data_IF_619142654201
#
_entry.id   IF_619142654201
#
_cell.length_a   1.000
_cell.length_b   1.000
_cell.length_c   1.000
_cell.angle_alpha   90.00
_cell.angle_beta   90.00
_cell.angle_gamma   90.00
#
_symmetry.space_group_name_H-M   'P 1'
#
loop_
_entity.id
_entity.type
_entity.pdbx_description
1 polymer ?
#
# COMPACT_ATOMS: atom_id res chain seq x y z
N UNK A 1 2.84 -11.85 -5.93
CA UNK A 1 2.02 -12.96 -6.22
C UNK A 1 0.62 -12.78 -6.27
N UNK A 2 -0.26 -11.84 -7.41
CA UNK A 2 -1.64 -11.41 -7.35
C UNK A 2 -2.32 -12.47 -8.22
N UNK A 3 -2.93 -13.53 -7.43
CA UNK A 3 -4.09 -14.06 -7.95
C UNK A 3 -4.76 -13.57 -9.50
N UNK A 4 -5.20 -11.90 -9.60
CA UNK A 4 -5.70 -10.71 -10.04
C UNK A 4 -4.78 -10.00 -10.52
N UNK A 5 -5.44 -9.51 -11.64
CA UNK A 5 -4.45 -8.84 -12.60
C UNK A 5 -4.64 -7.33 -11.85
N UNK A 6 -3.60 -6.49 -11.48
CA UNK A 6 -3.46 -4.92 -11.20
C UNK A 6 -3.73 -4.26 -12.31
N UNK A 7 -4.48 -2.98 -12.15
CA UNK A 7 -4.84 -1.88 -13.34
C UNK A 7 -3.11 -1.38 -14.09
N UNK A 8 -3.64 -1.59 -14.95
CA UNK A 8 -2.26 -0.48 -15.55
C UNK A 8 -2.51 0.43 -15.77
N UNK A 9 -1.14 1.27 -16.18
CA UNK A 9 -1.17 2.88 -15.81
C UNK A 9 -2.30 2.87 -17.35
N UNK A 10 -2.74 2.84 -18.22
CA UNK A 10 -3.08 3.04 -19.46
C UNK A 10 -4.48 3.10 -18.63
N UNK A 11 -4.90 2.05 -17.65
CA UNK A 11 -6.35 1.92 -17.36
C UNK A 11 -6.94 2.61 -16.10
N UNK A 12 -5.37 3.44 -15.64
CA UNK A 12 -5.57 4.20 -14.17
C UNK A 12 -6.32 5.18 -14.63
N UNK A 13 -7.44 5.59 -13.93
CA UNK A 13 -8.00 7.08 -13.36
C UNK A 13 -6.54 8.13 -13.27
N UNK A 14 -6.91 9.32 -13.50
CA UNK A 14 -5.44 10.38 -13.05
C UNK A 14 -5.45 10.21 -11.42
N UNK A 15 -6.01 9.99 -10.41
CA UNK A 15 -6.45 9.65 -9.25
C UNK A 15 -5.36 8.22 -8.78
N UNK A 16 -5.87 7.86 -9.47
CA UNK A 16 -4.88 6.45 -9.34
C UNK A 16 -3.65 6.44 -9.97
N UNK A 17 -3.64 7.23 -10.99
CA UNK A 17 -1.96 7.80 -11.28
C UNK A 17 -0.92 8.57 -9.79
N UNK A 18 -1.54 9.44 -9.66
CA UNK A 18 -1.38 10.54 -8.75
C UNK A 18 -0.75 9.52 -7.34
N UNK A 19 -1.55 8.13 -7.22
CA UNK A 19 -1.40 7.52 -6.05
C UNK A 19 0.01 6.38 -6.08
N UNK A 20 -0.03 5.82 -7.49
CA UNK A 20 0.79 4.96 -8.12
C UNK A 20 2.04 6.10 -8.29
N UNK A 21 1.98 7.04 -8.44
CA UNK A 21 3.61 8.02 -8.48
C UNK A 21 3.74 8.32 -7.19
N UNK A 22 2.75 8.60 -5.98
CA UNK A 22 3.28 9.02 -4.83
C UNK A 22 3.70 7.95 -4.24
N UNK A 23 3.74 6.25 -4.18
CA UNK A 23 3.93 5.53 -3.90
C UNK A 23 5.15 4.98 -4.72
N UNK A 24 5.81 4.71 -5.68
CA UNK A 24 6.91 5.17 -6.34
C UNK A 24 8.08 5.76 -5.67
N UNK A 25 7.31 6.94 -5.61
CA UNK A 25 8.60 8.37 -5.19
C UNK A 25 8.94 7.74 -3.62
N UNK A 26 7.96 7.04 -2.40
CA UNK A 26 8.09 6.64 -1.52
C UNK A 26 8.81 5.27 -1.37
N UNK A 27 8.32 4.10 -2.05
CA UNK A 27 9.14 3.13 -2.00
C UNK A 27 9.89 2.51 -3.17
N UNK A 28 10.58 3.75 -4.00
CA UNK A 28 11.13 2.65 -5.43
C UNK A 28 10.41 2.23 -6.36
N UNK A 29 9.16 2.04 -5.91
CA UNK A 29 8.39 1.17 -6.71
C UNK A 29 6.86 0.98 -6.16
N UNK A 30 6.07 0.71 -7.29
CA UNK A 30 4.39 0.58 -7.20
C UNK A 30 4.36 -0.69 -6.41
N UNK A 31 3.94 -0.86 -5.74
CA UNK A 31 3.23 -2.17 -4.77
C UNK A 31 2.31 -3.01 -5.68
N UNK A 32 2.53 -4.34 -5.60
CA UNK A 32 1.52 -4.90 -6.64
C UNK A 32 0.00 -5.14 -5.97
N UNK A 33 0.10 -4.70 -4.31
CA UNK A 33 -1.45 -4.84 -3.99
C UNK A 33 -2.25 -3.93 -4.68
N UNK A 34 -1.94 -2.26 -4.42
CA UNK A 34 -2.12 -1.09 -4.97
C UNK A 34 -2.14 -1.25 -6.25
N UNK A 35 -2.05 -1.28 -6.86
CA UNK A 35 -2.33 -2.31 -8.66
C UNK A 35 -4.13 -2.97 -8.25
N UNK A 36 -3.44 -3.49 -7.35
CA UNK A 36 -4.94 -4.16 -7.26
C UNK A 36 -6.40 -3.57 -6.61
N UNK A 37 -5.96 -3.03 -5.49
CA UNK A 37 -6.76 -2.51 -5.03
C UNK A 37 -7.83 -1.13 -5.41
N UNK A 38 -6.82 -0.74 -6.62
CA UNK A 38 -7.31 0.09 -7.61
C UNK A 38 -8.45 0.05 -8.56
N UNK A 39 -9.00 -1.69 -8.36
CA UNK A 39 -9.91 -2.04 -9.10
C UNK A 39 -11.29 -1.61 -8.34
N UNK A 40 -11.12 -0.85 -7.21
CA UNK A 40 -12.25 -0.05 -6.15
C UNK A 40 -11.64 0.88 -5.74
N UNK A 41 -11.91 2.22 -6.55
CA UNK A 41 -11.52 3.81 -5.68
C UNK A 41 -11.68 4.13 -3.90
N UNK A 42 -13.36 2.95 -3.86
CA UNK A 42 -13.40 2.91 -2.41
C UNK A 42 -12.58 2.34 -1.26
N UNK A 43 -11.85 0.80 -2.04
CA UNK A 43 -11.23 0.17 -1.11
C UNK A 43 -9.61 1.12 -1.58
N UNK A 44 -8.95 1.83 -1.88
CA UNK A 44 -7.92 1.97 -2.58
C UNK A 44 -7.78 3.45 -1.62
N UNK A 45 -9.14 4.10 -1.91
CA UNK A 45 -9.00 5.39 -0.97
C UNK A 45 -8.85 5.09 0.66
N UNK A 46 -9.27 3.83 1.10
CA UNK A 46 -9.56 3.52 2.52
C UNK A 46 -8.04 3.19 3.29
N UNK A 47 -7.28 2.14 2.13
CA UNK A 47 -6.12 1.83 2.31
C UNK A 47 -5.22 2.95 2.66
N UNK A 48 -5.22 3.77 1.49
CA UNK A 48 -4.13 4.97 1.72
C UNK A 48 -4.60 5.75 2.67
N UNK A 49 -5.59 5.99 2.93
CA UNK A 49 -5.82 7.24 4.27
C UNK A 49 -5.86 5.95 5.61
N UNK A 50 -5.90 4.81 5.80
CA UNK A 50 -5.33 3.91 6.83
C UNK A 50 -3.72 3.56 6.78
N UNK A 51 -3.30 3.92 5.91
CA UNK A 51 -1.63 3.59 5.63
C UNK A 51 -0.86 5.47 6.19
N UNK A 52 -1.19 5.70 5.77
CA UNK A 52 -1.38 7.67 5.83
C UNK A 52 -1.41 7.75 7.65
N UNK A 53 -2.42 7.66 8.08
CA UNK A 53 -3.07 7.58 9.37
C UNK A 53 -1.87 7.03 10.13
N UNK A 54 -1.53 6.03 10.09
CA UNK A 54 -1.00 4.45 10.35
C UNK A 54 0.70 5.00 10.61
N UNK A 55 1.15 5.43 9.71
CA UNK A 55 2.48 6.67 9.73
C UNK A 55 2.59 7.45 10.32
N UNK A 56 1.45 8.50 10.39
CA UNK A 56 1.51 9.90 11.04
C UNK A 56 1.39 9.33 12.33
N UNK A 57 0.80 8.53 13.29
CA UNK A 57 0.15 8.37 14.40
C UNK A 57 1.76 8.58 15.38
N UNK A 58 1.50 9.32 16.68
CA UNK A 58 3.10 9.25 17.28
C UNK A 58 3.04 8.87 18.29
N UNK A 59 2.40 7.38 18.88
CA UNK A 59 2.18 6.89 20.03
C UNK A 59 3.20 6.27 20.18
N UNK A 60 3.75 5.38 19.20
CA UNK A 60 5.39 5.05 19.22
C UNK A 60 6.44 5.10 18.03
N UNK A 61 7.32 4.69 18.07
CA UNK A 61 8.79 4.82 16.95
C UNK A 61 8.16 4.50 15.76
N UNK A 62 8.49 5.24 14.76
CA UNK A 62 8.62 4.72 13.15
C UNK A 62 9.10 3.08 12.77
N UNK A 63 10.36 3.20 13.75
CA UNK A 63 11.00 1.80 13.27
C UNK A 63 10.21 0.70 14.52
N UNK A 64 9.61 1.11 15.23
CA UNK A 64 9.14 0.09 16.32
C UNK A 64 7.77 -0.45 15.47
N UNK A 65 7.23 0.75 14.77
CA UNK A 65 5.74 0.11 13.57
C UNK A 65 6.33 -1.02 12.62
N UNK A 66 6.96 -0.75 12.07
CA UNK A 66 8.32 -1.44 11.03
C UNK A 66 8.26 -2.93 11.74
N UNK A 67 8.87 -2.69 13.04
CA UNK A 67 9.23 -4.36 13.28
C UNK A 67 7.98 -4.89 13.79
N UNK A 68 6.82 -4.24 14.19
CA UNK A 68 5.67 -4.86 14.91
C UNK A 68 5.26 -5.47 13.47
N UNK A 69 4.89 -4.79 12.31
CA UNK A 69 4.28 -5.34 10.87
C UNK A 69 5.00 -6.33 10.55
N UNK A 70 6.66 -6.44 10.30
CA UNK A 70 7.48 -7.57 10.29
C UNK A 70 7.48 -8.80 10.60
N UNK A 71 7.13 -8.45 12.58
CA UNK A 71 6.76 -9.73 13.25
C UNK A 71 5.49 -10.49 12.95
N UNK A 72 4.17 -9.74 12.59
CA UNK A 72 3.40 -9.93 12.90
C UNK A 72 3.32 -10.86 11.26
N UNK A 73 3.75 -10.33 9.67
CA UNK A 73 3.98 -10.60 8.61
C UNK A 73 4.39 -12.29 9.32
N UNK A 74 5.70 -12.59 9.85
CA UNK A 74 6.44 -13.86 10.10
C UNK A 74 5.40 -14.53 10.77
N UNK A 75 4.89 -14.29 11.62
CA UNK A 75 3.85 -15.46 12.30
C UNK A 75 2.93 -15.59 11.41
N UNK A 76 2.34 -14.46 10.76
CA UNK A 76 1.51 -15.14 9.53
C UNK A 76 1.69 -16.02 8.43
N UNK A 77 2.47 -16.42 8.15
CA UNK A 77 3.22 -16.56 7.30
C UNK A 77 3.14 -15.65 5.70
N UNK A 78 3.00 -14.44 5.99
CA UNK A 78 2.45 -13.34 4.87
C UNK A 78 3.83 -13.08 4.24
N UNK A 79 4.07 -13.77 2.71
CA UNK A 79 5.45 -13.59 2.10
C UNK A 79 5.09 -12.28 1.27
N UNK A 80 5.77 -11.10 2.22
CA UNK A 80 5.64 -9.73 1.75
C UNK A 80 6.31 -10.05 0.36
#
# INVERSE_FOLDING_TARGET
>A
MARMKGVSDAAASLIERGVFKGAKGRLGQVPEPLRIMAHSSGILWADVLFEFASDRARAVDSRLKSLASLKVASMIGCVF
#
